data_IF_198864307739
#
_entry.id   IF_198864307739
#
_cell.length_a   1.000
_cell.length_b   1.000
_cell.length_c   1.000
_cell.angle_alpha   90.00
_cell.angle_beta   90.00
_cell.angle_gamma   90.00
#
_symmetry.space_group_name_H-M   'P 1'
#
loop_
_entity.id
_entity.type
_entity.pdbx_description
1 polymer ?
#
# COMPACT_ATOMS: atom_id res chain seq x y z
N UNK A 1 16.06 -4.11 -5.06
CA UNK A 1 15.12 -2.59 -5.30
C UNK A 1 14.89 -3.26 -7.04
N UNK A 2 13.19 -2.91 -7.22
CA UNK A 2 13.19 -2.60 -8.69
C UNK A 2 13.35 -1.31 -8.96
N UNK A 3 13.22 -0.87 -10.24
CA UNK A 3 13.06 0.34 -10.72
C UNK A 3 11.83 0.95 -10.18
N UNK A 4 11.31 2.33 -9.55
CA UNK A 4 10.13 2.79 -9.23
C UNK A 4 9.53 3.02 -10.49
N UNK A 5 8.83 2.86 -11.01
CA UNK A 5 7.66 3.15 -11.71
C UNK A 5 7.97 4.90 -12.12
N UNK A 6 8.14 5.28 -13.82
CA UNK A 6 8.57 6.29 -13.98
C UNK A 6 6.74 7.11 -13.58
N UNK A 7 5.84 7.05 -13.27
CA UNK A 7 4.99 7.02 -12.85
C UNK A 7 4.18 6.88 -11.28
N UNK A 8 5.19 6.77 -10.51
CA UNK A 8 4.55 6.56 -8.89
C UNK A 8 4.78 7.49 -8.41
N UNK A 9 3.20 7.91 -8.03
CA UNK A 9 2.66 9.40 -7.32
C UNK A 9 3.03 9.12 -6.02
N UNK A 10 3.98 10.20 -5.85
CA UNK A 10 4.32 10.43 -4.94
C UNK A 10 3.61 10.69 -3.29
N UNK A 11 2.07 11.45 -3.38
CA UNK A 11 1.46 11.26 -2.40
C UNK A 11 0.90 9.96 -2.06
N UNK A 12 0.84 9.14 -2.86
CA UNK A 12 0.12 7.77 -2.39
C UNK A 12 1.34 7.43 -1.80
N UNK A 13 2.66 7.28 -2.17
CA UNK A 13 3.63 6.61 -0.87
C UNK A 13 4.12 6.71 -0.17
N UNK A 14 3.80 8.34 0.21
CA UNK A 14 3.70 9.00 1.52
C UNK A 14 2.37 8.83 2.31
N UNK A 15 1.47 8.24 1.90
CA UNK A 15 0.39 8.09 2.55
C UNK A 15 0.21 6.63 2.69
N UNK A 16 0.55 5.61 1.74
CA UNK A 16 1.20 4.37 2.47
C UNK A 16 2.29 4.42 3.38
N UNK A 17 2.91 5.04 3.43
CA UNK A 17 4.16 5.26 4.30
C UNK A 17 3.82 5.41 5.73
N UNK A 18 2.89 6.41 5.96
CA UNK A 18 1.90 7.23 7.20
C UNK A 18 1.36 5.42 7.91
N UNK A 19 0.53 5.20 7.08
CA UNK A 19 -0.69 4.39 6.92
C UNK A 19 -0.06 3.08 7.66
N UNK A 20 0.98 2.74 7.23
CA UNK A 20 2.03 1.58 7.70
C UNK A 20 3.17 1.82 8.99
N UNK A 21 3.10 3.20 9.30
CA UNK A 21 4.14 3.39 10.11
C UNK A 21 2.81 3.49 11.45
N UNK A 22 1.84 3.95 11.26
CA UNK A 22 1.24 4.53 11.97
C UNK A 22 0.67 2.67 13.03
N UNK A 23 0.61 1.34 12.12
CA UNK A 23 0.35 0.25 12.21
C UNK A 23 0.99 -0.42 13.46
N UNK A 24 0.33 -1.13 14.34
CA UNK A 24 0.96 -2.06 15.10
C UNK A 24 1.68 -2.80 14.90
N UNK A 25 2.59 -3.60 15.43
CA UNK A 25 3.54 -4.55 14.65
C UNK A 25 3.20 -6.00 14.74
N UNK A 26 2.07 -5.89 15.74
CA UNK A 26 1.25 -7.28 16.24
C UNK A 26 0.33 -7.40 15.12
N UNK A 27 -0.31 -6.52 14.84
CA UNK A 27 -1.87 -6.35 13.60
C UNK A 27 -0.93 -6.61 12.29
N UNK A 28 -1.87 -7.37 11.22
CA UNK A 28 -1.59 -7.74 9.69
C UNK A 28 -2.49 -7.06 9.14
N UNK A 29 -1.83 -6.10 7.90
CA UNK A 29 -2.19 -5.26 7.29
C UNK A 29 -2.69 -5.67 5.89
N UNK A 30 -3.72 -5.13 6.16
CA UNK A 30 -5.28 -5.35 4.99
C UNK A 30 -4.72 -4.37 3.65
N UNK A 31 -4.67 -6.07 2.95
CA UNK A 31 -4.73 -5.34 1.17
C UNK A 31 -5.75 -4.57 1.28
N UNK A 32 -7.16 -4.65 1.03
CA UNK A 32 -8.54 -5.02 0.72
C UNK A 32 -8.71 -3.53 1.32
N UNK A 33 -8.37 -2.87 2.96
CA UNK A 33 -8.64 -1.85 3.28
C UNK A 33 -7.65 -1.01 3.10
N UNK A 34 -6.49 -1.29 2.77
CA UNK A 34 -4.87 -0.17 2.12
C UNK A 34 -5.74 0.43 1.10
N UNK A 35 -6.24 -0.45 0.32
CA UNK A 35 -6.50 0.01 -1.21
C UNK A 35 -7.56 1.03 -0.79
N UNK A 36 -8.58 0.83 -0.25
CA UNK A 36 -10.20 1.71 -0.13
C UNK A 36 -9.60 3.01 0.69
N UNK A 37 -8.72 2.62 1.33
CA UNK A 37 -8.10 3.93 2.03
C UNK A 37 -7.75 5.08 1.00
N UNK A 38 -6.32 3.83 0.31
CA UNK A 38 -5.55 4.88 -0.64
C UNK A 38 -6.73 5.42 -1.46
N UNK A 39 -7.75 4.87 -2.25
CA UNK A 39 -8.75 5.56 -2.88
C UNK A 39 -9.98 6.60 -2.69
N UNK A 40 -9.82 6.14 -1.20
CA UNK A 40 -10.76 7.10 -0.47
C UNK A 40 -10.26 9.03 -0.41
N UNK A 41 -8.77 8.58 0.17
CA UNK A 41 -7.93 10.03 0.29
C UNK A 41 -7.53 10.59 -0.66
N UNK A 42 -7.00 9.74 -1.81
CA UNK A 42 -5.94 10.17 -3.22
C UNK A 42 -7.09 10.08 -4.65
N UNK A 43 -6.66 11.22 -5.32
CA UNK A 43 -7.18 11.24 -6.65
C UNK A 43 -5.64 10.58 -6.75
N UNK A 44 -5.36 9.45 -7.66
CA UNK A 44 -4.30 8.86 -8.18
C UNK A 44 -4.57 8.34 -9.44
N UNK A 45 -3.61 7.92 -10.42
CA UNK A 45 -3.75 6.96 -11.79
C UNK A 45 -2.95 6.28 -11.74
N UNK A 46 -2.51 5.71 -10.49
CA UNK A 46 -2.31 4.31 -10.45
C UNK A 46 -3.18 3.64 -10.11
N UNK A 47 -3.12 2.51 -10.58
CA UNK A 47 -4.21 1.38 -10.56
C UNK A 47 -3.91 0.37 -9.33
N UNK A 48 -5.38 -0.29 -8.99
CA UNK A 48 -5.41 -1.44 -7.69
C UNK A 48 -4.41 -1.88 -7.38
N UNK A 49 -3.77 -2.25 -8.08
CA UNK A 49 -2.63 -3.31 -8.13
C UNK A 49 -1.43 -2.91 -8.30
N UNK A 50 -1.08 -1.57 -8.95
CA UNK A 50 0.11 -0.94 -8.32
C UNK A 50 -0.10 -0.03 -7.06
N UNK A 51 -1.03 -0.12 -6.37
CA UNK A 51 -1.77 -0.26 -5.34
C UNK A 51 -0.63 -1.29 -4.16
N UNK A 52 -1.67 -1.89 -4.40
CA UNK A 52 -1.12 -3.19 -3.83
C UNK A 52 -0.01 -3.70 -3.79
N UNK A 53 1.01 -3.73 -5.16
CA UNK A 53 2.48 -3.50 -5.01
C UNK A 53 3.11 -3.12 -3.86
N UNK A 54 3.00 -1.97 -3.98
CA UNK A 54 3.33 -0.90 -3.02
C UNK A 54 3.15 -0.97 -1.42
N UNK A 55 2.17 -1.41 -1.16
CA UNK A 55 1.50 -1.67 0.32
C UNK A 55 2.62 -3.11 0.51
N UNK A 56 2.24 -4.09 -0.56
CA UNK A 56 3.48 -5.22 0.19
C UNK A 56 4.97 -4.81 0.03
N UNK A 57 5.86 -3.92 -0.72
CA UNK A 57 6.87 -4.01 -0.93
C UNK A 57 7.07 -2.65 0.21
N UNK A 58 6.49 -2.23 0.49
CA UNK A 58 6.46 -1.00 1.91
C UNK A 58 6.05 -1.83 3.78
N UNK A 59 4.97 -2.69 3.34
CA UNK A 59 5.21 -3.62 4.15
C UNK A 59 6.48 -4.71 4.41
N UNK A 60 6.79 -4.94 3.19
CA UNK A 60 7.57 -6.03 3.67
C UNK A 60 9.13 -5.54 3.94
N UNK A 61 9.57 -4.42 3.21
CA UNK A 61 10.88 -3.60 3.93
C UNK A 61 10.78 -3.16 5.38
N UNK A 62 8.89 -3.03 6.41
CA UNK A 62 9.66 -3.07 7.83
C UNK A 62 9.10 -3.74 8.51
N UNK A 63 9.37 -5.39 7.60
CA UNK A 63 8.82 -6.58 8.58
C UNK A 63 7.14 -6.79 9.07
N UNK A 64 6.10 -6.07 8.61
CA UNK A 64 4.79 -6.31 8.89
C UNK A 64 4.14 -7.10 7.70
N UNK A 65 3.53 -7.73 8.77
CA UNK A 65 2.90 -9.02 8.18
C UNK A 65 1.36 -8.13 7.08
N UNK A 66 1.39 -9.04 5.87
CA UNK A 66 0.34 -8.58 4.71
C UNK A 66 -0.31 -9.61 4.70
N UNK A 67 -1.99 -9.21 4.96
CA UNK A 67 -3.60 -10.30 4.53
C UNK A 67 -3.75 -9.39 3.02
N UNK A 68 -3.38 -10.89 2.41
CA UNK A 68 -4.07 -11.14 1.18
C UNK A 68 -5.68 -11.73 1.21
N UNK A 69 -6.45 -10.58 1.62
CA UNK A 69 -7.92 -10.49 1.98
C UNK A 69 -8.33 -10.17 0.50
N UNK A 70 -7.87 -9.12 -0.52
CA UNK A 70 -8.52 -9.00 -1.84
C UNK A 70 -8.43 -9.81 -2.72
N UNK A 71 -10.09 -9.94 -3.18
CA UNK A 71 -10.00 -10.92 -4.63
C UNK A 71 -9.85 -9.59 -5.32
N UNK A 72 -9.14 -10.65 -6.39
CA UNK A 72 -8.78 -10.05 -8.09
C UNK A 72 -10.04 -10.31 -8.22
N UNK A 73 -10.81 -9.00 -8.76
CA UNK A 73 -11.88 -8.94 -9.58
C UNK A 73 -12.07 -8.08 -10.57
#
# INVERSE_FOLDING_TARGET
MRELPRNIDADVVLAIGRMLDDHAKLASVSLADSVLQIRKEHTTALTDLDIEELVIEMAASRGLAVLLDRTAK
#
